data_IF_020122167786
#
_entry.id   IF_020122167786
#
_cell.length_a   1.000
_cell.length_b   1.000
_cell.length_c   1.000
_cell.angle_alpha   90.00
_cell.angle_beta   90.00
_cell.angle_gamma   90.00
#
_symmetry.space_group_name_H-M   'P 1'
#
loop_
_entity.id
_entity.type
_entity.pdbx_description
1 polymer ?
#
# COMPACT_ATOMS: atom_id res chain seq x y z
N UNK A 1 -38.85 -59.10 2.20
CA UNK A 1 -38.35 -57.90 0.81
C UNK A 1 -38.43 -56.72 1.03
N UNK A 2 -37.29 -56.19 2.01
CA UNK A 2 -36.61 -54.96 2.54
C UNK A 2 -36.18 -53.94 2.15
N UNK A 3 -37.00 -53.48 1.29
CA UNK A 3 -36.66 -52.16 0.11
C UNK A 3 -36.32 -51.28 1.19
N UNK A 4 -34.77 -50.70 1.35
CA UNK A 4 -34.46 -49.67 2.01
C UNK A 4 -34.39 -48.47 0.90
N UNK A 5 -34.85 -47.31 1.03
CA UNK A 5 -35.09 -46.20 0.79
C UNK A 5 -33.62 -45.30 0.47
N UNK A 6 -32.98 -45.00 -1.17
CA UNK A 6 -31.65 -44.64 -1.22
C UNK A 6 -32.44 -43.15 -0.78
N UNK A 7 -31.42 -42.29 0.28
CA UNK A 7 -31.24 -41.45 0.08
C UNK A 7 -30.00 -40.79 -0.91
N UNK A 8 -30.67 -39.81 -1.65
CA UNK A 8 -29.64 -39.10 -2.66
C UNK A 8 -29.01 -38.13 -1.46
N UNK A 9 -27.57 -37.90 -2.25
CA UNK A 9 -27.13 -36.87 -1.10
C UNK A 9 -27.37 -35.64 -2.03
N UNK A 10 -26.95 -34.55 -1.37
CA UNK A 10 -27.91 -33.37 -1.18
C UNK A 10 -26.60 -32.49 -2.76
N UNK A 11 -27.06 -32.19 -4.00
CA UNK A 11 -26.19 -31.60 -5.16
C UNK A 11 -25.29 -30.04 -4.50
N UNK A 12 -24.16 -30.33 -4.23
CA UNK A 12 -23.47 -29.54 -4.14
C UNK A 12 -23.79 -28.35 -5.44
N UNK A 13 -24.11 -27.44 -5.32
CA UNK A 13 -24.89 -26.22 -6.41
C UNK A 13 -23.16 -25.98 -6.09
N UNK A 14 -22.67 -25.85 -7.56
CA UNK A 14 -21.34 -25.00 -7.84
C UNK A 14 -21.29 -23.72 -7.76
N UNK A 15 -20.61 -22.76 -6.90
CA UNK A 15 -21.06 -21.36 -6.83
C UNK A 15 -20.93 -20.73 -8.39
N UNK A 16 -22.22 -19.66 -8.70
CA UNK A 16 -21.88 -19.14 -10.26
C UNK A 16 -20.66 -18.64 -10.19
N UNK A 17 -19.50 -18.92 -11.24
CA UNK A 17 -18.79 -17.78 -11.59
C UNK A 17 -18.93 -17.14 -12.74
N UNK A 18 -18.30 -16.01 -12.96
CA UNK A 18 -18.52 -15.22 -14.31
C UNK A 18 -18.23 -16.54 -15.70
N UNK A 19 -17.39 -17.13 -15.33
CA UNK A 19 -16.83 -18.35 -16.54
C UNK A 19 -18.42 -19.00 -17.13
N UNK A 20 -19.07 -19.35 -15.83
CA UNK A 20 -20.57 -19.86 -16.76
C UNK A 20 -21.71 -18.75 -16.95
N UNK A 21 -20.90 -17.15 -17.21
CA UNK A 21 -21.94 -16.51 -18.03
C UNK A 21 -20.96 -15.57 -19.14
N UNK A 22 -19.92 -16.19 -19.42
CA UNK A 22 -18.75 -16.37 -20.67
C UNK A 22 -19.69 -16.53 -21.99
N UNK A 23 -20.88 -16.18 -22.44
CA UNK A 23 -21.75 -16.41 -23.60
C UNK A 23 -22.44 -15.63 -24.08
N UNK A 24 -22.09 -13.99 -23.55
CA UNK A 24 -23.26 -13.14 -24.26
C UNK A 24 -22.40 -12.23 -25.06
N UNK A 25 -22.63 -12.28 -26.49
CA UNK A 25 -22.43 -11.64 -28.05
C UNK A 25 -22.42 -9.92 -27.54
N UNK A 26 -21.40 -9.42 -27.15
CA UNK A 26 -21.31 -7.70 -26.60
C UNK A 26 -21.05 -7.48 -27.80
N UNK A 27 -22.24 -6.31 -27.78
CA UNK A 27 -22.59 -5.49 -29.00
C UNK A 27 -21.78 -4.43 -28.60
N UNK A 28 -20.48 -4.08 -29.19
CA UNK A 28 -19.44 -2.95 -29.04
C UNK A 28 -20.09 -1.70 -28.81
N UNK A 29 -20.58 -0.81 -27.48
CA UNK A 29 -21.42 -0.04 -27.47
C UNK A 29 -20.37 1.17 -28.33
N UNK A 30 -21.37 1.78 -29.51
CA UNK A 30 -20.77 2.95 -30.14
C UNK A 30 -20.23 4.02 -29.31
N UNK A 31 -18.88 5.08 -29.68
CA UNK A 31 -18.51 6.01 -29.53
C UNK A 31 -19.17 6.79 -29.57
N UNK A 32 -19.02 8.03 -27.74
CA UNK A 32 -20.56 8.80 -27.41
C UNK A 32 -20.39 9.76 -28.42
N UNK A 33 -21.24 10.03 -29.25
CA UNK A 33 -21.75 11.30 -30.28
C UNK A 33 -20.67 12.52 -29.45
N UNK A 34 -20.06 12.84 -28.54
CA UNK A 34 -19.30 13.86 -27.53
C UNK A 34 -18.54 13.45 -26.71
N UNK A 35 -17.26 12.90 -26.84
CA UNK A 35 -16.61 12.19 -25.95
C UNK A 35 -16.42 13.48 -24.52
N UNK A 36 -16.15 14.33 -25.07
CA UNK A 36 -15.92 15.31 -23.78
C UNK A 36 -17.31 15.56 -22.68
N UNK A 37 -18.60 15.29 -23.29
CA UNK A 37 -19.47 15.70 -22.68
C UNK A 37 -19.67 14.43 -21.97
N UNK A 38 -19.51 12.98 -22.60
CA UNK A 38 -19.47 11.96 -21.86
C UNK A 38 -18.25 11.77 -20.90
N UNK A 39 -17.57 11.92 -20.97
CA UNK A 39 -15.94 12.27 -19.87
C UNK A 39 -16.88 12.84 -18.37
N UNK A 40 -17.30 13.91 -18.66
CA UNK A 40 -17.57 15.20 -17.46
C UNK A 40 -18.78 14.67 -17.15
N UNK A 41 -20.05 13.64 -17.74
CA UNK A 41 -20.99 13.05 -16.80
C UNK A 41 -20.55 11.90 -16.40
N UNK A 42 -19.33 11.31 -16.65
CA UNK A 42 -19.27 10.11 -15.67
C UNK A 42 -18.26 10.69 -14.61
N UNK A 43 -17.34 11.63 -14.69
CA UNK A 43 -17.06 12.64 -13.58
C UNK A 43 -17.76 12.86 -12.67
N UNK A 44 -18.64 13.76 -12.92
CA UNK A 44 -19.40 13.93 -12.09
C UNK A 44 -20.68 12.88 -11.42
N UNK A 45 -21.10 12.03 -11.83
CA UNK A 45 -21.27 10.82 -11.32
C UNK A 45 -21.05 10.53 -10.15
N UNK A 46 -19.90 10.35 -10.48
CA UNK A 46 -18.72 9.67 -9.51
C UNK A 46 -18.59 10.50 -8.47
N UNK A 47 -18.45 12.02 -8.74
CA UNK A 47 -17.73 12.90 -7.57
C UNK A 47 -19.70 12.87 -6.60
N UNK A 48 -21.01 12.25 -7.31
CA UNK A 48 -22.33 12.71 -6.73
C UNK A 48 -22.49 11.91 -5.60
N UNK A 49 -21.44 10.62 -6.08
CA UNK A 49 -21.46 9.57 -4.95
C UNK A 49 -20.04 9.65 -3.84
N UNK A 50 -19.62 10.91 -3.66
CA UNK A 50 -18.48 10.88 -2.91
C UNK A 50 -17.39 10.48 -3.45
N UNK A 51 -17.24 9.78 -4.49
CA UNK A 51 -15.73 9.33 -4.80
C UNK A 51 -14.97 10.19 -5.70
N UNK A 52 -13.91 10.71 -5.20
CA UNK A 52 -12.99 11.74 -5.89
C UNK A 52 -12.86 11.36 -7.24
N UNK A 53 -12.23 12.26 -7.96
CA UNK A 53 -11.64 11.73 -9.63
C UNK A 53 -10.85 12.45 -9.50
N UNK A 54 -9.96 12.18 -10.97
CA UNK A 54 -8.83 12.93 -11.44
C UNK A 54 -8.75 12.60 -13.28
N UNK A 55 -8.19 13.53 -14.15
CA UNK A 55 -7.95 13.45 -15.28
C UNK A 55 -7.06 12.44 -15.20
N UNK A 56 -6.90 11.54 -16.38
CA UNK A 56 -5.91 10.65 -16.46
C UNK A 56 -5.55 10.68 -18.32
N UNK A 57 -4.27 10.46 -18.50
CA UNK A 57 -3.22 10.50 -19.50
C UNK A 57 -4.38 9.20 -20.95
N UNK A 58 -3.69 8.89 -21.76
CA UNK A 58 -3.44 7.86 -22.54
C UNK A 58 -3.16 6.67 -22.48
N UNK A 59 -2.06 7.09 -21.87
CA UNK A 59 -1.09 6.05 -20.38
C UNK A 59 -1.34 5.76 -19.44
N UNK A 60 -3.06 6.11 -19.22
CA UNK A 60 -3.72 6.31 -17.79
C UNK A 60 -3.41 6.41 -16.51
N UNK A 61 -2.15 7.49 -16.84
CA UNK A 61 -1.52 8.52 -15.55
C UNK A 61 -2.46 9.45 -15.54
N UNK A 62 -2.55 9.88 -13.97
CA UNK A 62 -2.96 10.86 -13.66
C UNK A 62 -2.47 12.27 -14.13
N UNK A 63 -2.95 13.32 -14.24
CA UNK A 63 -2.67 14.68 -14.91
C UNK A 63 -2.66 15.64 -14.40
N UNK A 64 -3.29 15.35 -12.95
CA UNK A 64 -3.11 16.28 -11.76
C UNK A 64 -2.78 16.06 -11.01
N UNK A 65 -1.54 16.67 -9.97
CA UNK A 65 -0.93 16.31 -8.70
C UNK A 65 -1.81 16.74 -7.65
N UNK A 66 -1.77 15.83 -6.50
CA UNK A 66 -2.21 16.70 -4.97
C UNK A 66 -2.99 15.61 -4.75
N UNK A 67 -2.96 14.05 -4.66
CA UNK A 67 -3.31 13.33 -4.41
C UNK A 67 -2.47 11.88 -3.90
N UNK A 68 -2.43 11.15 -3.51
CA UNK A 68 -1.43 10.15 -2.82
C UNK A 68 -2.11 9.74 -1.44
N UNK A 69 -0.96 8.87 -1.02
CA UNK A 69 -1.02 7.98 0.26
C UNK A 69 -0.89 8.96 1.63
N UNK A 70 -0.33 10.01 1.75
CA UNK A 70 -0.14 10.96 2.57
C UNK A 70 -1.02 12.32 2.42
N UNK A 71 -1.54 12.53 1.04
CA UNK A 71 -2.32 13.53 1.08
C UNK A 71 -3.27 14.08 1.94
N UNK A 72 -3.14 15.36 2.73
CA UNK A 72 -4.47 15.89 3.13
C UNK A 72 -6.04 15.66 2.70
N UNK A 73 -6.94 16.23 3.47
CA UNK A 73 -7.99 16.07 3.00
C UNK A 73 -8.37 17.58 2.32
N UNK A 74 -7.73 18.75 2.66
CA UNK A 74 -7.50 20.09 1.88
C UNK A 74 -7.16 19.83 0.39
N UNK A 75 -5.82 18.89 0.15
CA UNK A 75 -5.12 18.59 -1.11
C UNK A 75 -6.10 18.17 -1.65
N UNK A 76 -7.17 16.95 -0.81
CA UNK A 76 -7.99 16.02 -1.85
C UNK A 76 -9.32 16.57 -2.01
N UNK A 77 -9.53 17.83 -1.26
CA UNK A 77 -10.79 18.77 -2.23
C UNK A 77 -11.21 18.56 -3.07
N UNK A 78 -9.87 19.31 -3.98
CA UNK A 78 -10.33 19.92 -5.87
C UNK A 78 -11.01 18.60 -6.41
N UNK A 79 -10.63 17.37 -6.07
CA UNK A 79 -11.11 16.56 -6.78
C UNK A 79 -12.20 15.66 -6.32
N UNK A 80 -12.84 16.23 -5.40
CA UNK A 80 -14.29 15.84 -5.39
C UNK A 80 -15.31 17.00 -5.61
N UNK A 81 -14.36 18.79 -5.55
CA UNK A 81 -15.37 19.90 -6.07
C UNK A 81 -16.01 19.73 -7.67
N UNK A 82 -17.46 19.83 -7.50
CA UNK A 82 -17.81 19.53 -8.49
C UNK A 82 -17.50 20.50 -9.93
N UNK A 83 -17.13 22.16 -9.37
CA UNK A 83 -16.71 22.91 -10.10
C UNK A 83 -15.72 22.73 -10.87
N UNK A 84 -14.62 22.68 -9.75
CA UNK A 84 -13.35 21.86 -10.34
C UNK A 84 -12.97 21.33 -10.98
N UNK A 85 -14.08 19.97 -10.84
CA UNK A 85 -13.83 18.77 -12.01
C UNK A 85 -14.83 18.97 -13.00
N UNK A 86 -15.77 20.07 -13.17
CA UNK A 86 -16.45 20.03 -14.11
C UNK A 86 -15.20 20.97 -15.52
N UNK A 87 -14.57 21.95 -14.43
CA UNK A 87 -13.34 22.88 -15.23
C UNK A 87 -12.55 22.00 -16.28
N UNK A 88 -12.16 20.56 -15.34
CA UNK A 88 -11.02 19.87 -16.62
C UNK A 88 -11.22 19.08 -17.63
N UNK A 89 -12.56 18.75 -17.40
CA UNK A 89 -13.66 18.35 -19.35
C UNK A 89 -14.03 19.43 -19.62
N UNK A 90 -14.11 20.70 -19.54
CA UNK A 90 -14.54 21.48 -20.31
C UNK A 90 -13.42 22.15 -21.29
N UNK A 91 -12.16 22.39 -20.19
CA UNK A 91 -10.75 23.07 -21.38
C UNK A 91 -9.92 21.76 -21.49
N UNK A 92 -8.96 22.03 -20.67
CA UNK A 92 -7.08 21.16 -21.06
C UNK A 92 -7.25 19.98 -20.49
N UNK A 93 -8.33 19.35 -20.23
CA UNK A 93 -8.46 17.49 -20.07
C UNK A 93 -9.36 17.44 -20.48
N UNK A 94 -10.67 17.77 -21.93
CA UNK A 94 -11.48 17.52 -22.40
C UNK A 94 -11.76 16.10 -22.82
N UNK A 95 -10.62 15.22 -23.62
CA UNK A 95 -10.51 13.96 -23.70
C UNK A 95 -10.10 12.86 -22.99
N UNK A 96 -9.52 13.59 -21.33
CA UNK A 96 -8.64 12.73 -20.53
C UNK A 96 -9.60 11.38 -20.41
N UNK A 97 -8.99 9.94 -19.82
CA UNK A 97 -9.92 9.49 -18.92
C UNK A 97 -10.47 9.91 -18.02
N UNK A 98 -11.23 9.46 -17.10
CA UNK A 98 -11.64 9.64 -15.70
C UNK A 98 -10.98 8.39 -14.75
N UNK A 99 -10.27 8.75 -14.25
CA UNK A 99 -9.44 8.53 -12.65
C UNK A 99 -10.25 8.43 -11.45
N UNK A 100 -10.42 7.17 -11.01
CA UNK A 100 -11.36 7.68 -9.87
C UNK A 100 -10.18 7.21 -8.43
N UNK A 101 -10.18 8.43 -8.20
CA UNK A 101 -9.25 7.95 -6.84
C UNK A 101 -9.34 7.10 -5.36
N UNK A 102 -8.38 5.99 -5.44
CA UNK A 102 -9.00 4.57 -4.22
C UNK A 102 -8.41 5.31 -3.12
N UNK A 103 -8.71 4.62 -1.70
CA UNK A 103 -8.64 4.77 -0.65
C UNK A 103 -9.57 6.00 0.45
N UNK A 104 -9.06 6.82 1.08
CA UNK A 104 -9.90 7.87 1.47
C UNK A 104 -10.54 9.19 1.06
N UNK A 105 -11.98 8.74 1.05
CA UNK A 105 -12.65 10.09 0.27
C UNK A 105 -13.71 10.34 1.76
N UNK A 106 -14.56 11.42 1.56
CA UNK A 106 -15.39 11.94 2.67
C UNK A 106 -16.41 10.85 3.02
N UNK A 107 -15.99 10.42 3.93
CA UNK A 107 -16.93 9.25 4.89
C UNK A 107 -16.20 7.89 4.21
N UNK A 108 -16.01 7.51 2.73
CA UNK A 108 -15.56 6.25 2.71
C UNK A 108 -14.06 5.93 2.38
N UNK A 109 -13.39 4.67 2.50
CA UNK A 109 -12.64 3.75 1.75
C UNK A 109 -12.68 3.35 0.76
N UNK A 110 -12.33 3.35 -0.76
CA UNK A 110 -12.58 2.47 -2.13
C UNK A 110 -12.09 1.96 -2.09
N UNK A 111 -11.91 0.37 -2.50
CA UNK A 111 -10.89 -0.76 -2.57
C UNK A 111 -11.47 -0.65 -3.66
N UNK A 112 -10.03 -1.22 -4.86
CA UNK A 112 -10.27 -2.31 -5.74
C UNK A 112 -9.46 -3.10 -5.93
N UNK A 113 -9.83 -4.24 -6.05
CA UNK A 113 -9.07 -5.33 -7.05
C UNK A 113 -9.08 -5.48 -7.73
N UNK A 114 -8.20 -5.21 -8.88
CA UNK A 114 -7.89 -5.43 -10.39
C UNK A 114 -7.02 -6.60 -11.16
N UNK A 115 -7.83 -7.61 -11.31
CA UNK A 115 -7.85 -8.88 -12.07
C UNK A 115 -7.32 -8.50 -13.65
N UNK A 116 -6.20 -8.82 -13.75
CA UNK A 116 -4.90 -8.20 -14.91
C UNK A 116 -5.49 -10.15 -16.25
N UNK A 117 -5.16 -9.52 -17.14
CA UNK A 117 -5.02 -10.84 -17.91
C UNK A 117 -3.34 -10.41 -18.45
N UNK A 118 -2.83 -11.81 -18.53
CA UNK A 118 -1.32 -11.75 -19.17
C UNK A 118 -1.40 -11.12 -20.12
N UNK A 119 -0.22 -10.39 -20.40
CA UNK A 119 0.62 -9.56 -21.50
C UNK A 119 0.92 -10.18 -22.40
N UNK A 120 0.50 -10.47 -24.06
CA UNK A 120 1.60 -11.14 -25.28
C UNK A 120 1.76 -12.38 -25.19
N UNK A 121 3.36 -12.89 -25.19
CA UNK A 121 3.45 -14.35 -24.77
C UNK A 121 4.02 -14.08 -23.27
N UNK A 122 3.21 -14.18 -22.53
CA UNK A 122 3.93 -14.22 -20.91
C UNK A 122 3.79 -15.63 -20.83
N UNK A 123 4.89 -15.91 -19.68
CA UNK A 123 5.12 -17.48 -19.13
C UNK A 123 3.50 -17.71 -18.68
N UNK A 124 3.70 -18.69 -18.70
CA UNK A 124 2.43 -19.89 -17.73
C UNK A 124 2.44 -19.51 -16.22
N UNK A 125 2.00 -19.06 -15.89
CA UNK A 125 1.78 -19.24 -14.39
C UNK A 125 2.39 -20.46 -13.61
N UNK A 126 3.22 -20.62 -12.68
CA UNK A 126 3.94 -21.82 -12.07
C UNK A 126 3.64 -21.89 -10.38
N UNK A 127 3.95 -23.19 -10.14
CA UNK A 127 4.15 -23.59 -8.41
C UNK A 127 2.64 -23.42 -8.20
N UNK A 128 2.07 -22.55 -7.54
CA UNK A 128 0.73 -22.74 -6.74
C UNK A 128 -0.58 -22.23 -7.81
N UNK A 129 0.17 -21.69 -8.79
CA UNK A 129 -0.87 -20.67 -9.74
C UNK A 129 -0.74 -21.85 -11.25
N UNK A 130 -0.15 -22.46 -10.95
CA UNK A 130 -0.68 -23.38 -12.41
C UNK A 130 -1.59 -23.97 -12.18
N UNK A 131 -2.35 -23.78 -13.69
CA UNK A 131 -3.31 -23.82 -14.30
C UNK A 131 -4.41 -22.72 -14.17
N UNK A 132 -3.66 -21.45 -13.70
CA UNK A 132 -4.59 -20.18 -13.58
C UNK A 132 -4.04 -19.49 -15.07
N UNK A 133 -5.48 -18.46 -15.81
CA UNK A 133 -4.85 -18.32 -16.68
C UNK A 133 -5.11 -16.56 -16.62
N UNK A 134 -5.27 -15.81 -15.43
CA UNK A 134 -5.38 -14.89 -15.58
C UNK A 134 -6.15 -14.57 -13.69
N UNK A 135 -6.19 -13.36 -13.54
CA UNK A 135 -6.02 -12.70 -11.96
C UNK A 135 -7.62 -13.18 -11.66
N UNK A 136 -8.34 -13.55 -12.62
CA UNK A 136 -10.20 -13.90 -12.00
C UNK A 136 -9.56 -15.49 -11.55
N UNK A 137 -9.02 -16.32 -12.33
CA UNK A 137 -8.34 -17.70 -11.45
C UNK A 137 -7.84 -17.52 -10.25
N UNK A 138 -6.77 -17.12 -10.26
CA UNK A 138 -5.82 -16.42 -9.22
C UNK A 138 -6.96 -16.01 -8.12
N UNK A 139 -8.57 -14.92 -8.37
CA UNK A 139 -9.18 -14.62 -6.92
C UNK A 139 -10.11 -15.86 -6.69
N UNK A 140 -10.67 -16.75 -7.70
CA UNK A 140 -11.46 -18.06 -7.92
C UNK A 140 -10.44 -18.74 -7.06
N UNK A 141 -9.43 -19.00 -6.65
CA UNK A 141 -8.40 -20.11 -5.98
C UNK A 141 -8.28 -19.85 -4.75
N UNK A 142 -8.04 -18.65 -4.26
CA UNK A 142 -8.25 -18.00 -3.34
C UNK A 142 -9.67 -17.61 -2.25
N UNK A 143 -10.67 -17.63 -3.23
CA UNK A 143 -11.76 -17.56 -2.67
C UNK A 143 -12.11 -19.45 -2.03
N UNK A 144 -12.29 -20.02 -2.83
CA UNK A 144 -12.06 -21.84 -2.97
C UNK A 144 -11.65 -22.07 -1.69
N UNK A 145 -10.25 -21.51 -1.74
CA UNK A 145 -9.23 -21.95 -0.36
C UNK A 145 -9.52 -21.21 1.00
N UNK A 146 -10.41 -20.35 1.08
CA UNK A 146 -11.00 -19.62 1.68
C UNK A 146 -12.48 -20.21 2.12
N UNK A 147 -12.67 -21.02 1.38
CA UNK A 147 -14.18 -21.54 1.63
C UNK A 147 -15.45 -20.74 1.36
N UNK A 148 -15.21 -19.39 0.49
CA UNK A 148 -15.98 -18.28 0.21
C UNK A 148 -16.59 -18.09 -1.33
N UNK A 149 -17.26 -17.92 -1.49
CA UNK A 149 -18.21 -17.60 -2.63
C UNK A 149 -17.39 -16.57 -3.59
N UNK A 150 -17.66 -16.12 -4.88
CA UNK A 150 -17.05 -15.47 -5.75
C UNK A 150 -17.69 -13.63 -5.27
N UNK A 151 -17.29 -13.13 -5.20
CA UNK A 151 -17.53 -11.55 -4.41
C UNK A 151 -18.47 -10.91 -5.14
N UNK A 152 -19.64 -10.95 -4.81
CA UNK A 152 -20.91 -10.05 -5.88
C UNK A 152 -20.58 -8.95 -5.20
N UNK A 153 -20.04 -7.21 -6.21
CA UNK A 153 -19.56 -6.33 -6.06
C UNK A 153 -20.11 -5.69 -7.16
N UNK A 154 -20.05 -4.18 -7.24
CA UNK A 154 -19.95 -3.40 -8.37
C UNK A 154 -18.69 -3.90 -9.25
N UNK A 155 -18.98 -4.08 -10.38
CA UNK A 155 -17.63 -5.20 -11.74
C UNK A 155 -18.03 -4.76 -12.83
N UNK A 156 -16.24 -4.39 -13.59
CA UNK A 156 -16.12 -3.46 -14.70
C UNK A 156 -15.43 -4.24 -15.43
N UNK A 157 -15.22 -4.65 -16.70
CA UNK A 157 -14.82 -5.06 -17.30
C UNK A 157 -13.77 -4.03 -18.25
N UNK A 158 -12.62 -4.72 -18.07
CA UNK A 158 -11.12 -3.68 -18.65
C UNK A 158 -11.04 -3.68 -20.12
N UNK A 159 -10.75 -2.85 -20.61
CA UNK A 159 -10.33 -3.28 -22.44
C UNK A 159 -9.35 -4.57 -22.52
N UNK A 160 -8.12 -4.36 -21.78
CA UNK A 160 -7.53 -5.83 -21.90
C UNK A 160 -8.00 -7.07 -21.64
N UNK A 161 -9.34 -6.90 -21.37
CA UNK A 161 -10.01 -8.63 -20.84
C UNK A 161 -10.04 -8.59 -19.12
N UNK A 162 -8.92 -7.91 -18.62
CA UNK A 162 -9.40 -8.22 -16.84
C UNK A 162 -10.78 -7.52 -16.74
N UNK A 163 -10.52 -7.59 -15.05
CA UNK A 163 -11.72 -7.33 -14.25
C UNK A 163 -11.49 -6.34 -13.10
N UNK A 164 -12.30 -5.22 -12.72
CA UNK A 164 -12.08 -4.88 -11.43
C UNK A 164 -13.00 -4.78 -11.11
N UNK A 165 -13.09 -5.35 -9.50
CA UNK A 165 -14.10 -5.68 -8.44
C UNK A 165 -13.90 -4.21 -7.24
N UNK A 166 -15.12 -3.48 -6.94
CA UNK A 166 -15.15 -2.93 -6.22
C UNK A 166 -15.56 -2.65 -4.69
N UNK A 167 -14.64 -2.67 -3.53
CA UNK A 167 -15.27 -2.69 -2.74
C UNK A 167 -15.32 -1.34 -1.51
N UNK A 168 -16.31 -1.66 -0.48
CA UNK A 168 -15.74 -0.32 0.65
C UNK A 168 -14.99 -1.40 1.44
N UNK A 169 -13.75 -0.70 2.01
CA UNK A 169 -13.11 -0.65 3.22
C UNK A 169 -13.82 -0.75 4.40
N UNK A 170 -13.65 -1.32 5.73
CA UNK A 170 -14.32 -1.28 6.48
C UNK A 170 -13.72 0.41 6.89
N UNK A 171 -14.34 1.44 7.77
CA UNK A 171 -14.28 2.37 8.91
C UNK A 171 -13.34 2.16 9.77
N UNK A 172 -13.41 0.99 10.19
CA UNK A 172 -12.26 0.61 11.10
C UNK A 172 -10.71 -0.04 11.21
N UNK A 173 -9.82 0.86 11.71
CA UNK A 173 -8.83 -0.08 11.50
C UNK A 173 -7.92 0.59 9.77
N UNK A 174 -6.31 -0.09 9.90
CA UNK A 174 -5.53 0.95 8.68
C UNK A 174 -6.44 0.41 7.68
N UNK A 175 -6.08 1.70 6.30
CA UNK A 175 -6.61 1.75 5.38
C UNK A 175 -5.49 0.55 4.33
N UNK A 176 -5.70 0.20 3.62
CA UNK A 176 -5.06 -1.01 2.49
C UNK A 176 -4.74 0.00 1.67
N UNK A 177 -3.23 -0.28 1.50
CA UNK A 177 -2.29 0.04 0.57
C UNK A 177 -2.94 0.05 -1.07
N UNK A 178 -2.10 0.19 -1.60
CA UNK A 178 -1.85 -0.33 -3.13
C UNK A 178 -1.05 -1.65 -3.01
N UNK A 179 -1.27 -2.64 -4.15
CA UNK A 179 -0.21 -3.42 -4.34
C UNK A 179 -0.09 -3.94 -5.60
N UNK A 180 0.73 -3.91 -6.46
CA UNK A 180 0.86 -4.04 -8.02
C UNK A 180 2.10 -5.10 -8.28
N UNK A 181 1.25 -6.45 -8.54
CA UNK A 181 2.39 -7.57 -9.19
C UNK A 181 2.55 -8.45 -7.95
N UNK A 182 3.25 -9.70 -7.73
CA UNK A 182 3.36 -10.82 -6.91
C UNK A 182 4.21 -10.51 -6.21
N UNK A 183 3.81 -9.99 -5.23
CA UNK A 183 4.96 -9.41 -4.01
C UNK A 183 4.64 -10.42 -3.01
N UNK A 184 5.18 -10.74 -1.81
CA UNK A 184 5.39 -11.89 -0.58
C UNK A 184 4.90 -11.85 0.35
N UNK A 185 4.20 -9.86 0.53
CA UNK A 185 3.46 -9.54 2.03
C UNK A 185 2.44 -8.98 1.20
N UNK A 186 1.06 -9.00 2.37
CA UNK A 186 0.33 -7.94 2.31
C UNK A 186 0.30 -6.72 2.21
N UNK A 187 -0.37 -6.11 1.45
CA UNK A 187 -1.39 -6.55 0.43
C UNK A 187 -1.52 -6.90 -0.72
N UNK A 188 -0.36 -7.75 -1.02
CA UNK A 188 -0.17 -8.81 -2.54
C UNK A 188 -1.13 -9.72 -2.57
N UNK A 189 -1.96 -10.35 -3.54
CA UNK A 189 -3.00 -11.16 -3.33
C UNK A 189 -2.24 -12.60 -4.13
N UNK A 190 -1.51 -12.16 -5.26
CA UNK A 190 -0.87 -13.07 -6.70
C UNK A 190 -0.99 -11.97 -6.97
N UNK A 191 -0.16 -13.05 -8.77
CA UNK A 191 0.44 -12.74 -9.46
C UNK A 191 -1.22 -12.24 -10.30
N UNK A 192 -1.07 -11.28 -11.21
CA UNK A 192 -2.14 -10.61 -11.94
C UNK A 192 -3.30 -10.07 -11.32
N UNK A 193 -3.36 -9.89 -9.71
CA UNK A 193 -4.12 -9.64 -8.65
C UNK A 193 -3.26 -8.29 -8.32
N UNK A 194 -3.62 -7.44 -9.05
CA UNK A 194 -3.63 -5.49 -8.29
C UNK A 194 -4.19 -5.17 -7.06
N UNK A 195 -4.06 -4.69 -5.79
CA UNK A 195 -5.02 -4.42 -5.29
C UNK A 195 -4.72 -2.15 -5.35
N UNK A 196 -5.85 -1.73 -5.30
CA UNK A 196 -5.68 -0.16 -5.96
C UNK A 196 -6.68 0.12 -4.45
N UNK A 197 -5.64 0.61 -3.13
CA UNK A 197 -6.42 1.11 -2.31
C UNK A 197 -6.19 2.43 -1.78
N UNK A 198 -5.33 3.02 -0.68
CA UNK A 198 -4.98 4.13 -0.63
C UNK A 198 -3.64 4.99 -1.42
N UNK A 199 -4.44 6.08 -2.08
CA UNK A 199 -3.40 6.44 -3.19
C UNK A 199 -3.42 5.84 -4.39
N UNK A 200 -4.31 5.16 -4.57
CA UNK A 200 -4.60 4.65 -5.73
C UNK A 200 -5.43 5.26 -6.68
N UNK A 201 -5.30 5.11 -7.87
CA UNK A 201 -6.21 5.51 -9.25
C UNK A 201 -6.52 4.22 -10.08
N UNK A 202 -7.72 4.12 -10.20
CA UNK A 202 -7.93 2.98 -11.12
C UNK A 202 -9.13 4.01 -12.57
N UNK A 203 -9.19 3.42 -13.77
CA UNK A 203 -9.64 4.07 -15.04
C UNK A 203 -11.30 4.12 -14.34
N UNK A 204 -12.24 4.94 -14.66
CA UNK A 204 -13.86 4.75 -13.97
C UNK A 204 -14.58 3.73 -15.38
N UNK A 205 -15.79 3.23 -14.78
CA UNK A 205 -16.23 2.40 -15.52
C UNK A 205 -17.15 3.46 -16.62
N UNK A 206 -17.39 3.78 -17.91
CA UNK A 206 -18.57 4.79 -19.11
C UNK A 206 -17.16 5.35 -19.50
N UNK A 207 -15.73 5.44 -18.67
CA UNK A 207 -14.68 6.05 -19.41
C UNK A 207 -14.17 5.23 -20.67
N UNK A 208 -13.76 5.84 -22.07
CA UNK A 208 -13.79 5.54 -23.14
C UNK A 208 -12.43 6.25 -23.80
N UNK A 209 -11.65 5.36 -24.47
CA UNK A 209 -10.03 5.44 -24.77
C UNK A 209 -10.48 5.18 -26.19
N UNK A 210 -10.14 6.35 -26.89
CA UNK A 210 -10.42 6.45 -28.54
C UNK A 210 -8.71 5.83 -29.28
N UNK A 211 -7.71 5.49 -28.60
CA UNK A 211 -6.98 4.41 -29.03
C UNK A 211 -7.36 3.05 -28.69
N UNK A 212 -7.82 2.40 -27.58
CA UNK A 212 -8.40 1.16 -27.35
C UNK A 212 -9.36 0.64 -28.45
N UNK A 213 -9.95 1.49 -28.84
CA UNK A 213 -11.90 1.47 -29.38
C UNK A 213 -12.52 0.40 -28.42
N UNK A 214 -12.64 0.43 -26.91
CA UNK A 214 -13.42 -0.06 -26.20
C UNK A 214 -13.42 0.48 -24.71
N UNK A 215 -14.65 0.80 -24.66
CA UNK A 215 -14.50 1.33 -22.60
C UNK A 215 -14.15 0.06 -21.72
N UNK A 216 -14.11 1.03 -20.60
CA UNK A 216 -14.42 0.07 -19.62
C UNK A 216 -15.83 -0.01 -18.92
N UNK A 217 -16.25 -1.40 -19.06
CA UNK A 217 -17.92 -1.70 -18.99
C UNK A 217 -17.91 -2.13 -17.90
N UNK A 218 -19.35 -1.60 -17.02
CA UNK A 218 -20.02 -1.98 -15.88
C UNK A 218 -20.76 -3.19 -16.36
N UNK A 219 -20.43 -4.93 -15.89
CA UNK A 219 -21.05 -5.73 -16.57
C UNK A 219 -21.96 -6.46 -14.42
N UNK A 220 -21.64 -5.59 -13.64
CA UNK A 220 -22.85 -5.64 -12.61
C UNK A 220 -24.26 -5.00 -12.71
N UNK A 221 -25.45 -5.64 -12.10
CA UNK A 221 -26.69 -4.69 -12.19
C UNK A 221 -26.44 -3.09 -11.87
N UNK A 222 -27.22 -2.17 -12.39
CA UNK A 222 -27.21 -0.64 -12.46
C UNK A 222 -27.50 -0.02 -10.79
N UNK A 223 -28.11 -1.39 -10.14
CA UNK A 223 -28.50 -1.03 -9.13
C UNK A 223 -27.23 -1.20 -7.94
N UNK A 224 -26.40 -2.18 -8.26
CA UNK A 224 -25.24 -3.16 -7.13
C UNK A 224 -24.13 -1.37 -7.16
N UNK A 225 -24.03 -1.17 -5.96
CA UNK A 225 -22.94 -0.40 -5.89
C UNK A 225 -21.66 -1.21 -5.33
N UNK A 226 -20.43 -0.74 -5.20
CA UNK A 226 -19.25 -1.33 -4.23
C UNK A 226 -20.10 -1.52 -2.69
N UNK A 227 -20.09 -2.85 -2.18
CA UNK A 227 -20.39 -3.39 -1.20
C UNK A 227 -18.88 -3.37 -0.42
N UNK A 228 -19.23 -3.88 1.09
CA UNK A 228 -18.70 -4.11 1.75
C UNK A 228 -17.51 -4.74 1.46
N UNK A 229 -16.23 -4.97 1.72
CA UNK A 229 -14.72 -6.08 1.76
C UNK A 229 -15.10 -6.97 2.30
N UNK A 230 -15.23 -7.84 1.52
CA UNK A 230 -15.79 -9.53 2.25
C UNK A 230 -14.21 -10.12 3.48
N UNK A 231 -15.06 -10.87 4.87
CA UNK A 231 -13.96 -10.82 5.81
C UNK A 231 -12.27 -11.47 4.99
N UNK A 232 -12.95 -12.58 4.36
CA UNK A 232 -11.77 -13.35 3.72
C UNK A 232 -10.42 -12.72 2.83
N UNK A 233 -11.18 -11.90 2.46
CA UNK A 233 -10.51 -11.18 1.34
C UNK A 233 -9.62 -9.77 2.22
N UNK A 234 -10.20 -9.41 3.14
CA UNK A 234 -9.94 -8.81 4.06
C UNK A 234 -8.55 -9.24 5.14
N UNK A 235 -8.76 -10.46 5.58
CA UNK A 235 -7.97 -11.25 6.22
C UNK A 235 -6.91 -11.28 5.34
N UNK A 236 -6.58 -11.47 3.85
CA UNK A 236 -5.82 -11.90 3.38
C UNK A 236 -4.79 -10.38 3.06
N UNK A 237 -5.69 -9.15 2.99
CA UNK A 237 -4.78 -7.71 2.46
C UNK A 237 -4.51 -7.35 3.50
N UNK A 238 -4.71 -8.00 4.86
CA UNK A 238 -4.40 -6.83 6.02
C UNK A 238 -2.60 -8.15 6.39
N UNK A 239 -1.77 -7.47 6.51
CA UNK A 239 -1.00 -7.86 7.56
C UNK A 239 -1.52 -8.46 8.72
N UNK A 240 -1.06 -9.37 9.00
CA UNK A 240 -1.48 -10.04 10.32
C UNK A 240 -0.25 -8.80 11.32
N UNK A 241 -1.27 -8.36 12.24
CA UNK A 241 -0.24 -7.68 12.97
C UNK A 241 0.08 -8.14 13.96
N UNK A 242 2.10 -7.78 13.07
CA UNK A 242 3.30 -8.39 13.87
C UNK A 242 3.38 -8.40 15.36
N UNK A 243 2.71 -9.50 16.11
CA UNK A 243 2.82 -9.88 17.73
C UNK A 243 3.50 -8.63 18.09
N UNK A 244 2.99 -8.24 19.13
CA UNK A 244 3.78 -6.84 19.59
C UNK A 244 5.13 -7.55 20.46
N UNK A 245 6.65 -6.97 19.98
CA UNK A 245 7.23 -7.25 20.39
C UNK A 245 7.44 -7.25 21.82
N UNK A 246 8.09 -8.48 22.35
CA UNK A 246 7.41 -8.87 23.68
C UNK A 246 8.41 -7.46 24.16
N UNK A 247 8.15 -7.27 25.82
CA UNK A 247 8.58 -6.33 26.46
C UNK A 247 9.76 -6.58 26.12
N UNK A 248 10.77 -5.02 26.45
CA UNK A 248 11.74 -5.41 26.36
C UNK A 248 12.83 -6.30 27.63
N UNK A 249 13.55 -7.24 27.26
CA UNK A 249 14.40 -7.90 28.59
C UNK A 249 15.08 -6.79 29.31
N UNK A 250 15.05 -7.27 30.34
CA UNK A 250 15.47 -6.05 30.45
C UNK A 250 17.35 -5.98 30.37
N UNK A 251 17.52 -5.53 29.57
CA UNK A 251 18.73 -5.09 29.29
C UNK A 251 19.75 -4.97 30.36
N UNK A 252 20.69 -5.99 30.85
CA UNK A 252 21.95 -5.64 31.56
C UNK A 252 22.62 -4.83 31.57
N UNK A 253 22.61 -3.45 31.60
CA UNK A 253 23.01 -2.08 31.44
C UNK A 253 24.84 -2.93 31.94
N UNK A 254 25.54 -3.28 31.43
CA UNK A 254 27.31 -3.74 31.66
C UNK A 254 27.56 -2.19 32.08
N UNK A 255 28.02 -1.69 33.14
CA UNK A 255 28.40 -0.87 33.59
C UNK A 255 29.24 -0.13 32.88
N UNK A 256 28.73 1.11 32.61
CA UNK A 256 29.71 2.17 31.69
C UNK A 256 31.04 2.47 32.35
N UNK A 257 31.97 2.50 31.60
CA UNK A 257 33.59 3.33 32.12
C UNK A 257 33.28 4.12 32.98
N UNK A 258 33.62 4.34 33.83
CA UNK A 258 33.66 5.33 34.49
C UNK A 258 35.07 6.19 34.33
N UNK A 259 35.32 6.94 33.55
CA UNK A 259 36.13 8.20 33.48
C UNK A 259 37.22 8.16 34.66
N UNK A 260 38.31 8.29 34.52
CA UNK A 260 39.13 8.62 35.87
C UNK A 260 39.29 10.12 35.47
N UNK A 261 39.74 10.46 33.98
CA UNK A 261 39.96 12.26 33.66
C UNK A 261 38.33 13.10 33.70
N UNK A 262 38.36 14.42 33.78
CA UNK A 262 37.36 14.84 33.58
C UNK A 262 36.95 15.20 32.50
N UNK A 263 37.66 14.87 31.52
CA UNK A 263 36.99 14.83 30.00
C UNK A 263 36.02 13.20 29.51
N UNK A 264 36.99 12.01 30.38
CA UNK A 264 36.22 10.84 30.29
C UNK A 264 35.05 10.79 31.10
N UNK A 265 34.73 11.63 32.07
CA UNK A 265 33.46 11.39 32.95
C UNK A 265 32.66 12.77 32.32
N UNK A 266 32.77 13.28 31.36
CA UNK A 266 32.15 13.98 30.54
C UNK A 266 31.45 13.29 29.38
N UNK A 267 32.33 12.73 29.23
CA UNK A 267 31.85 11.66 27.36
C UNK A 267 31.13 10.27 28.35
N UNK A 268 31.35 9.75 29.87
CA UNK A 268 30.44 9.08 30.32
C UNK A 268 28.98 9.07 30.13
N UNK A 269 28.87 10.85 30.71
CA UNK A 269 27.57 11.57 31.29
C UNK A 269 26.84 11.83 29.81
N UNK A 270 27.69 12.21 28.35
CA UNK A 270 27.07 12.64 27.48
C UNK A 270 26.59 11.10 27.15
N UNK A 271 27.09 10.17 26.90
CA UNK A 271 27.08 8.70 26.17
C UNK A 271 25.79 8.38 27.13
N UNK A 272 25.81 7.92 28.54
CA UNK A 272 24.38 8.04 29.21
C UNK A 272 23.22 8.71 28.40
N UNK A 273 23.66 9.67 28.13
CA UNK A 273 22.30 11.13 28.18
C UNK A 273 22.17 10.88 26.67
N UNK A 274 22.90 10.28 25.43
CA UNK A 274 22.34 9.81 24.11
C UNK A 274 21.66 8.42 24.21
N UNK A 275 22.17 7.42 24.88
CA UNK A 275 21.28 6.32 25.11
C UNK A 275 19.90 6.60 25.37
N UNK A 276 19.88 7.17 26.46
CA UNK A 276 18.30 7.43 26.89
C UNK A 276 18.07 8.41 25.86
N UNK A 277 18.10 9.49 25.21
CA UNK A 277 17.30 9.85 24.39
C UNK A 277 17.16 8.85 23.27
N UNK A 278 17.90 8.39 22.40
CA UNK A 278 17.76 7.78 21.04
C UNK A 278 16.65 6.21 22.08
N UNK A 279 16.84 6.16 22.90
CA UNK A 279 15.93 4.81 23.39
C UNK A 279 14.19 5.43 23.52
N UNK A 280 14.06 6.68 23.90
CA UNK A 280 13.06 7.20 24.05
C UNK A 280 12.39 8.11 23.38
N UNK A 281 12.89 8.12 21.68
CA UNK A 281 12.59 8.59 20.68
C UNK A 281 10.98 8.36 20.07
N UNK A 282 10.45 9.29 19.72
CA UNK A 282 8.93 9.18 18.88
C UNK A 282 9.02 8.27 17.53
N UNK A 283 8.22 7.99 17.37
CA UNK A 283 8.18 6.77 15.58
C UNK A 283 8.16 8.53 14.79
N UNK A 284 9.07 8.38 13.25
CA UNK A 284 9.20 9.73 13.04
C UNK A 284 10.26 10.16 13.00
N UNK A 285 11.16 10.29 14.19
CA UNK A 285 12.78 10.63 14.66
C UNK A 285 13.89 9.93 14.59
N UNK A 286 13.44 8.69 15.04
CA UNK A 286 14.19 7.56 15.84
C UNK A 286 15.69 7.39 14.59
N UNK A 287 15.83 7.18 13.59
CA UNK A 287 16.74 7.02 12.57
C UNK A 287 17.95 8.69 12.76
N UNK A 288 17.17 9.55 12.96
CA UNK A 288 17.93 11.06 12.70
C UNK A 288 18.53 10.86 14.04
N UNK A 289 17.48 10.85 15.22
CA UNK A 289 18.29 10.73 16.52
C UNK A 289 19.33 9.72 16.71
N UNK A 290 19.42 8.94 16.47
CA UNK A 290 20.23 7.88 16.22
C UNK A 290 21.38 8.31 15.37
N UNK A 291 21.11 8.49 14.52
CA UNK A 291 22.77 9.37 13.83
C UNK A 291 23.30 10.73 14.70
N UNK A 292 22.64 11.49 14.62
CA UNK A 292 22.85 12.28 15.85
C UNK A 292 23.86 11.93 17.25
N UNK A 293 23.38 11.04 17.75
CA UNK A 293 24.15 10.53 18.59
C UNK A 293 25.27 9.93 18.79
N UNK A 294 25.32 9.41 17.66
CA UNK A 294 26.61 8.23 17.02
C UNK A 294 27.34 9.55 16.82
N UNK A 295 27.53 10.45 15.68
CA UNK A 295 27.60 11.65 15.59
C UNK A 295 28.76 11.94 16.88
N UNK A 296 27.95 12.74 17.68
CA UNK A 296 28.80 13.72 18.87
C UNK A 296 29.08 12.60 19.41
N UNK A 297 28.82 11.64 19.34
CA UNK A 297 30.07 10.46 20.52
C UNK A 297 31.35 10.42 19.44
N UNK A 298 30.96 10.17 18.45
CA UNK A 298 32.15 10.15 17.25
C UNK A 298 33.24 11.53 17.51
N UNK A 299 32.28 12.66 17.63
CA UNK A 299 33.49 13.87 17.78
C UNK A 299 34.19 13.90 19.03
N UNK A 300 33.68 13.72 20.57
CA UNK A 300 34.30 13.22 21.32
C UNK A 300 35.11 12.12 21.95
N UNK A 301 35.14 11.22 21.26
CA UNK A 301 35.77 9.70 21.17
C UNK A 301 37.78 10.18 21.16
N UNK A 302 38.13 11.14 20.16
CA UNK A 302 39.54 11.38 20.65
C UNK A 302 39.54 11.85 21.92
N UNK A 303 39.69 12.87 22.82
CA UNK A 303 39.62 13.14 24.08
C UNK A 303 38.97 12.24 25.13
N UNK A 304 38.35 10.91 24.92
CA UNK A 304 37.94 10.08 25.99
C UNK A 304 37.85 8.61 25.09
N UNK A 305 38.92 7.96 24.85
CA UNK A 305 39.17 6.87 24.13
C UNK A 305 38.92 5.92 24.75
N UNK A 306 39.17 5.19 26.49
CA UNK A 306 38.86 4.60 27.41
C UNK A 306 37.07 4.40 27.46
N UNK A 307 36.37 5.69 26.95
CA UNK A 307 34.93 5.77 26.83
C UNK A 307 34.25 5.43 25.74
N UNK A 308 34.77 5.72 25.39
CA UNK A 308 34.21 6.23 23.63
C UNK A 308 34.78 5.17 22.82
N UNK A 309 35.06 3.88 22.58
CA UNK A 309 35.61 3.30 21.51
C UNK A 309 34.47 3.09 20.59
N UNK A 310 34.67 2.26 19.15
CA UNK A 310 33.89 2.11 18.41
C UNK A 310 33.06 0.73 18.57
N UNK A 311 33.60 0.03 19.85
CA UNK A 311 33.14 -1.50 19.79
C UNK A 311 31.68 -0.76 20.91
N UNK A 312 32.05 -0.54 22.51
CA UNK A 312 31.28 0.01 23.32
C UNK A 312 30.00 1.22 22.68
N UNK A 313 30.01 1.98 21.73
CA UNK A 313 29.28 2.84 21.44
C UNK A 313 28.41 2.03 20.57
N UNK A 314 29.14 1.41 19.45
CA UNK A 314 27.86 0.70 18.91
C UNK A 314 26.89 -0.38 19.37
N UNK A 315 27.66 -1.21 20.10
CA UNK A 315 27.09 -2.11 21.11
C UNK A 315 25.46 -0.66 22.25
N UNK A 316 25.94 -0.20 22.53
CA UNK A 316 25.06 0.52 23.37
C UNK A 316 23.78 1.19 22.24
N UNK A 317 24.30 2.08 21.38
CA UNK A 317 23.51 2.75 20.53
C UNK A 317 22.90 1.51 20.08
N UNK A 318 22.79 0.56 19.11
CA UNK A 318 22.22 -0.90 18.63
C UNK A 318 21.36 -0.93 19.72
N UNK A 319 21.53 -1.11 20.91
CA UNK A 319 20.93 -1.93 22.13
C UNK A 319 19.49 -0.48 22.23
N UNK A 320 20.09 0.67 22.30
CA UNK A 320 19.26 1.64 22.53
C UNK A 320 18.04 2.21 21.52
N UNK A 321 18.26 1.81 19.83
CA UNK A 321 17.66 1.73 18.47
C UNK A 321 16.93 0.83 18.23
N UNK A 322 17.09 -0.96 18.59
CA UNK A 322 16.27 -1.84 18.84
C UNK A 322 14.80 -1.17 19.91
N UNK A 323 15.44 -0.35 20.98
CA UNK A 323 14.11 -0.53 21.98
C UNK A 323 13.39 0.30 21.67
N UNK A 324 13.46 1.48 20.72
CA UNK A 324 13.03 2.25 20.01
C UNK A 324 12.27 1.81 18.70
N UNK A 325 12.69 0.81 18.71
CA UNK A 325 12.05 -0.05 17.13
C UNK A 325 12.36 0.07 15.85
N UNK A 326 13.77 0.41 15.83
CA UNK A 326 14.64 0.77 14.63
C UNK A 326 15.02 -1.14 14.38
N UNK A 327 14.73 -1.46 13.28
CA UNK A 327 15.53 -2.59 12.53
C UNK A 327 17.24 -2.23 12.78
N UNK A 328 17.69 -3.81 13.35
CA UNK A 328 19.11 -4.30 13.41
C UNK A 328 19.66 -3.48 12.01
N UNK A 329 19.55 -3.67 11.09
CA UNK A 329 20.64 -3.71 10.05
C UNK A 329 20.22 -2.53 9.85
N UNK A 330 19.78 -1.80 9.82
CA UNK A 330 19.64 0.04 9.68
C UNK A 330 20.02 0.95 10.69
N UNK A 331 20.16 0.29 12.00
CA UNK A 331 20.47 0.78 12.98
C UNK A 331 21.67 1.02 13.09
N UNK A 332 22.57 0.01 12.80
CA UNK A 332 24.29 -0.69 12.59
C UNK A 332 24.50 0.41 11.29
N UNK A 333 23.73 0.73 10.35
CA UNK A 333 24.34 1.05 9.20
C UNK A 333 23.94 2.80 9.49
N UNK A 334 23.15 2.89 9.86
CA UNK A 334 23.24 4.80 10.44
C UNK A 334 24.20 5.30 12.15
N UNK A 335 24.46 4.11 12.62
CA UNK A 335 25.40 4.39 14.03
C UNK A 335 27.07 4.58 13.09
N UNK A 336 27.27 3.32 12.33
CA UNK A 336 28.45 3.64 11.66
C UNK A 336 29.13 5.36 11.03
N UNK A 337 27.69 5.23 10.02
CA UNK A 337 27.56 7.01 9.24
C UNK A 337 27.71 7.39 10.33
N UNK A 338 27.26 7.94 11.47
CA UNK A 338 27.07 8.70 12.37
C UNK A 338 28.73 9.00 12.70
N UNK A 339 28.92 7.53 13.24
CA UNK A 339 30.52 7.71 13.95
C UNK A 339 31.26 8.28 12.77
N UNK A 340 31.46 7.78 11.88
CA UNK A 340 32.79 8.02 10.60
C UNK A 340 32.46 9.48 10.41
N UNK A 341 31.20 10.38 10.58
CA UNK A 341 31.19 11.68 10.35
C UNK A 341 31.75 12.30 11.50
N UNK A 342 31.24 11.75 12.84
CA UNK A 342 32.31 12.36 14.20
C UNK A 342 33.81 12.01 14.57
N UNK A 343 34.41 11.11 14.22
CA UNK A 343 35.67 11.04 14.54
C UNK A 343 36.47 11.93 13.15
N UNK A 344 35.74 11.77 11.96
CA UNK A 344 36.26 12.81 10.47
C UNK A 344 36.68 14.25 10.92
N UNK A 345 35.56 14.59 11.62
CA UNK A 345 35.24 16.25 11.88
C UNK A 345 36.18 16.80 12.95
N UNK A 346 36.46 15.59 13.81
CA UNK A 346 37.77 15.63 15.14
C UNK A 346 39.23 16.02 14.59
N UNK A 347 39.62 15.25 13.67
CA UNK A 347 40.99 15.13 13.29
C UNK A 347 41.29 16.88 12.95
N UNK A 348 40.29 17.77 12.79
CA UNK A 348 40.53 19.55 12.25
C UNK A 348 40.46 20.71 12.84
N UNK A 349 40.42 20.12 13.85
CA UNK A 349 40.09 21.19 14.64
C UNK A 349 41.30 21.49 15.97
N UNK A 350 42.38 20.73 15.58
CA UNK A 350 43.67 20.71 16.97
C UNK A 350 44.66 21.05 16.37
N UNK A 351 45.00 22.19 15.63
CA UNK A 351 46.24 23.08 15.43
C UNK A 351 45.61 24.91 15.81
N UNK A 352 46.13 24.94 16.64
CA UNK A 352 46.70 26.32 17.37
C UNK A 352 47.77 26.34 17.79
#
# INVERSE_FOLDING_TARGET
MNAKPQVNPPVRQEPSTPRATAGVDTLSPAAPRNVTEHQRFVALQWVSRGVPVVPCGRDKRPLVAGFGAGASEEELAPFSDPETVRSWWSARYARAHVGLLTGRGPGRGLLVVDLDMPKGEARPLTGRWEGCQGGTDVLELLAAESGAPWPETYTVLTPGGGMHLYFLQPEEGPLIGCATGDGPTAPHLGPLVDVRGVGGVIIAAGSYAAVQGRPYERVSPPELLPQPLPGWLLALLRRPAAPPSPPPAPAVVRSLPTGSSRAERYAAAAFRGEVEEVSAEPEGGRNQRLFRAARKLGELSATAPAVLDTTTVEEQLLAAALRCGLREREALATIRSGWAHGTAGAGLGGAA
#
